data_IF_141646599576
#
_entry.id   IF_141646599576
#
_cell.length_a   1.000
_cell.length_b   1.000
_cell.length_c   1.000
_cell.angle_alpha   90.00
_cell.angle_beta   90.00
_cell.angle_gamma   90.00
#
_symmetry.space_group_name_H-M   'P 1'
#
loop_
_entity.id
_entity.type
_entity.pdbx_description
1 polymer ?
#
# COMPACT_ATOMS: atom_id res chain seq x y z
N UNK A 1 16.42 39.34 -23.28
CA UNK A 1 17.51 39.33 -22.57
C UNK A 1 17.43 39.89 -21.21
N UNK A 2 15.89 39.17 -20.53
CA UNK A 2 15.96 40.06 -19.15
C UNK A 2 16.38 38.55 -18.19
N UNK A 3 17.56 38.99 -17.57
CA UNK A 3 18.16 38.02 -16.54
C UNK A 3 17.31 38.18 -15.10
N UNK A 4 16.36 36.92 -15.24
CA UNK A 4 16.04 36.34 -13.67
C UNK A 4 17.10 35.95 -12.56
N UNK A 5 17.14 37.38 -12.30
CA UNK A 5 17.99 37.00 -11.27
C UNK A 5 18.02 36.03 -10.47
N UNK A 6 18.81 34.37 -10.90
CA UNK A 6 18.85 34.10 -9.48
C UNK A 6 19.28 34.92 -8.08
N UNK A 7 18.19 34.77 -7.19
CA UNK A 7 18.62 35.55 -5.58
C UNK A 7 19.18 34.43 -5.04
N UNK A 8 20.70 34.72 -5.34
CA UNK A 8 21.61 34.02 -4.95
C UNK A 8 21.52 33.94 -3.15
N UNK A 9 20.73 32.82 -2.45
CA UNK A 9 20.57 32.99 -1.05
C UNK A 9 21.76 32.58 -0.13
N UNK A 10 23.07 32.54 -1.03
CA UNK A 10 24.58 31.81 -0.67
C UNK A 10 25.12 32.42 0.28
N UNK A 11 24.23 33.63 1.28
CA UNK A 11 24.70 34.17 2.66
C UNK A 11 24.03 33.33 3.83
N UNK A 12 22.66 32.83 3.29
CA UNK A 12 21.69 31.85 4.17
C UNK A 12 22.34 30.47 4.39
N UNK A 13 22.39 29.76 5.36
CA UNK A 13 22.90 28.72 5.77
C UNK A 13 21.50 27.92 6.74
N UNK A 14 20.36 27.24 6.12
CA UNK A 14 19.44 26.24 6.74
C UNK A 14 20.66 25.03 7.31
N UNK A 15 20.39 24.87 8.83
CA UNK A 15 20.64 23.92 9.80
C UNK A 15 19.50 22.85 9.83
N UNK A 16 19.50 21.44 9.71
CA UNK A 16 19.09 20.43 9.09
C UNK A 16 17.93 20.20 10.43
N UNK A 17 16.61 19.74 10.30
CA UNK A 17 16.19 19.98 9.34
C UNK A 17 15.51 20.44 8.64
N UNK A 18 15.87 21.52 8.65
CA UNK A 18 15.29 22.97 7.32
C UNK A 18 16.27 22.94 6.25
N UNK A 19 15.08 23.68 5.04
CA UNK A 19 15.85 24.02 3.76
C UNK A 19 15.12 25.07 3.34
N UNK A 20 15.69 25.00 2.07
CA UNK A 20 15.74 26.77 1.29
C UNK A 20 14.63 26.58 1.04
N UNK A 21 13.69 27.69 0.47
CA UNK A 21 12.49 28.22 0.09
C UNK A 21 12.71 27.88 -1.21
N UNK A 22 11.46 26.89 -1.85
CA UNK A 22 11.35 26.69 -3.76
C UNK A 22 11.81 28.45 -4.45
N UNK A 23 12.33 28.07 -5.66
CA UNK A 23 12.27 29.37 -6.74
C UNK A 23 11.55 29.93 -6.53
N UNK A 24 11.35 31.61 -6.59
CA UNK A 24 10.62 32.33 -7.14
C UNK A 24 9.92 33.13 -5.68
N UNK A 25 10.52 32.36 -4.57
CA UNK A 25 9.58 32.97 -2.82
C UNK A 25 10.87 33.52 -2.23
N UNK A 26 10.88 34.35 -1.69
CA UNK A 26 11.59 35.06 -1.02
C UNK A 26 12.44 33.92 0.07
N UNK A 27 13.99 34.37 -0.08
CA UNK A 27 15.18 33.36 0.48
C UNK A 27 14.48 33.32 2.06
N UNK A 28 14.30 32.21 2.33
CA UNK A 28 14.61 31.96 3.75
C UNK A 28 14.81 30.31 4.07
N UNK A 29 14.17 29.80 5.98
CA UNK A 29 14.96 28.32 5.68
C UNK A 29 13.58 28.01 6.52
N UNK A 30 12.61 26.60 5.65
CA UNK A 30 11.26 26.18 5.56
C UNK A 30 11.58 24.90 6.30
N UNK A 31 10.30 24.28 7.18
CA UNK A 31 9.87 23.03 7.68
C UNK A 31 9.33 22.07 5.98
N UNK A 32 10.76 21.14 5.52
CA UNK A 32 10.18 20.36 4.57
C UNK A 32 8.73 18.93 5.20
N UNK A 33 8.20 18.50 4.22
CA UNK A 33 7.94 17.19 4.35
C UNK A 33 8.50 16.59 3.69
N UNK A 34 9.01 14.93 4.59
CA UNK A 34 9.74 14.47 4.10
C UNK A 34 9.19 12.72 3.22
N UNK A 35 9.56 12.60 2.53
CA UNK A 35 8.74 11.39 1.71
C UNK A 35 10.22 10.78 1.53
N UNK A 36 9.83 9.28 1.65
CA UNK A 36 11.00 8.30 1.31
C UNK A 36 10.41 7.20 0.57
N UNK A 37 10.65 7.01 -0.99
CA UNK A 37 9.90 5.97 -1.28
C UNK A 37 11.11 4.94 -1.85
N UNK A 38 10.54 3.61 -2.18
CA UNK A 38 11.16 2.59 -3.38
C UNK A 38 10.14 2.25 -4.62
N UNK A 39 10.52 2.97 -5.52
CA UNK A 39 10.55 2.75 -7.38
C UNK A 39 11.06 1.43 -7.93
N UNK A 40 10.30 0.54 -8.68
CA UNK A 40 10.92 -0.16 -8.97
C UNK A 40 12.10 0.12 -10.71
N UNK A 41 12.72 0.84 -10.14
CA UNK A 41 13.14 1.50 -11.81
C UNK A 41 14.77 1.53 -11.25
N UNK A 42 15.62 0.77 -12.32
CA UNK A 42 17.12 0.92 -11.83
C UNK A 42 17.33 2.23 -11.96
N UNK A 43 18.53 2.64 -10.77
CA UNK A 43 19.10 4.02 -10.53
C UNK A 43 19.32 4.78 -11.86
N UNK A 44 20.32 4.04 -12.78
CA UNK A 44 21.01 4.66 -13.84
C UNK A 44 20.24 4.64 -15.19
N UNK A 45 18.53 4.17 -14.93
CA UNK A 45 17.50 4.97 -15.59
C UNK A 45 16.48 5.97 -14.85
N UNK A 46 16.55 6.08 -13.39
CA UNK A 46 16.03 6.97 -13.08
C UNK A 46 16.56 8.15 -13.06
N UNK A 47 17.95 8.27 -12.82
CA UNK A 47 18.57 9.83 -13.30
C UNK A 47 18.08 10.77 -14.11
N UNK A 48 17.66 10.82 -15.31
CA UNK A 48 17.17 11.77 -16.31
C UNK A 48 15.75 11.71 -16.44
N UNK A 49 15.07 10.65 -15.61
CA UNK A 49 13.48 11.25 -14.97
C UNK A 49 13.18 12.00 -13.57
N UNK A 50 13.79 12.33 -13.15
CA UNK A 50 14.05 13.18 -11.90
C UNK A 50 13.25 13.84 -11.65
N UNK A 51 12.82 15.23 -12.93
CA UNK A 51 12.31 16.07 -13.33
C UNK A 51 10.97 15.46 -13.65
N UNK A 52 10.68 14.60 -14.10
CA UNK A 52 8.66 13.93 -14.41
C UNK A 52 8.80 13.68 -13.34
N UNK A 53 8.86 12.57 -12.27
CA UNK A 53 8.80 12.40 -11.01
C UNK A 53 8.12 13.62 -10.04
N UNK A 54 9.24 14.15 -10.60
CA UNK A 54 9.10 15.63 -9.37
C UNK A 54 7.49 16.19 -10.00
N UNK A 55 7.43 16.02 -11.07
CA UNK A 55 6.16 16.60 -11.70
C UNK A 55 4.79 16.16 -11.24
N UNK A 56 5.13 14.58 -11.54
CA UNK A 56 4.01 13.60 -10.92
C UNK A 56 3.36 13.98 -9.59
N UNK A 57 4.59 13.88 -8.89
CA UNK A 57 4.15 13.80 -7.58
C UNK A 57 3.44 15.45 -7.12
N UNK A 58 3.77 16.56 -7.66
CA UNK A 58 3.60 17.57 -7.46
C UNK A 58 2.32 17.65 -7.61
N UNK A 59 1.71 17.33 -8.91
CA UNK A 59 0.29 17.05 -9.50
C UNK A 59 -0.49 16.60 -8.86
N UNK A 60 0.52 15.07 -7.73
CA UNK A 60 -0.57 14.28 -7.06
C UNK A 60 -0.80 15.04 -5.71
N UNK A 61 -0.10 15.91 -5.69
CA UNK A 61 -0.24 16.86 -3.75
C UNK A 61 -0.62 18.21 -4.07
N UNK A 62 -1.18 18.58 -5.21
CA UNK A 62 -1.37 19.86 -5.64
C UNK A 62 -0.55 21.23 -5.31
N UNK A 63 0.76 20.55 -5.36
CA UNK A 63 1.46 21.79 -5.24
C UNK A 63 2.32 21.81 -6.63
N UNK A 64 3.38 22.90 -6.60
CA UNK A 64 3.94 23.70 -7.97
C UNK A 64 5.05 22.37 -8.06
N UNK A 65 5.74 22.34 -8.95
CA UNK A 65 6.78 21.48 -9.39
C UNK A 65 8.04 21.78 -8.83
N UNK A 66 8.24 23.28 -8.30
CA UNK A 66 9.44 23.55 -7.61
C UNK A 66 9.28 23.69 -6.44
N UNK A 67 7.80 23.12 -5.97
CA UNK A 67 7.80 22.53 -4.54
C UNK A 67 8.69 21.06 -4.19
N UNK A 68 9.14 20.77 -5.14
CA UNK A 68 9.29 18.88 -5.15
C UNK A 68 10.83 18.93 -5.46
N UNK A 69 11.83 18.98 -4.53
CA UNK A 69 12.66 18.47 -4.32
C UNK A 69 13.26 16.87 -4.13
N UNK A 70 13.97 16.33 -5.23
CA UNK A 70 14.71 14.97 -4.97
C UNK A 70 15.91 14.89 -4.15
N UNK A 71 16.01 15.31 -2.97
CA UNK A 71 17.38 14.89 -2.64
C UNK A 71 18.06 14.24 -2.26
N UNK A 72 17.47 12.86 -2.67
CA UNK A 72 18.76 11.91 -2.57
C UNK A 72 18.17 10.45 -3.41
N UNK A 73 18.61 9.85 -4.09
CA UNK A 73 18.69 8.99 -4.93
C UNK A 73 19.67 7.85 -4.94
N UNK A 74 19.39 6.88 -4.41
CA UNK A 74 20.21 5.23 -4.23
C UNK A 74 19.58 4.11 -4.48
N UNK A 75 20.30 3.01 -4.91
CA UNK A 75 19.80 1.60 -5.25
C UNK A 75 19.81 1.05 -3.92
N UNK A 76 18.55 0.38 -4.18
CA UNK A 76 17.94 -0.04 -2.80
C UNK A 76 18.23 -1.57 -2.73
N UNK A 77 19.57 -1.41 -1.94
CA UNK A 77 20.30 -2.77 -1.14
C UNK A 77 20.91 -3.35 -2.79
N UNK A 78 21.27 -4.53 -2.35
CA UNK A 78 21.57 -5.57 -3.58
C UNK A 78 20.48 -5.54 -4.62
N UNK A 79 19.64 -5.05 -4.60
CA UNK A 79 18.59 -4.87 -5.90
C UNK A 79 18.99 -3.71 -6.65
N UNK A 80 19.43 -4.00 -8.21
CA UNK A 80 20.06 -2.52 -8.39
C UNK A 80 18.58 -2.31 -9.76
N UNK A 81 17.73 -3.29 -9.20
CA UNK A 81 16.50 -3.12 -10.25
C UNK A 81 15.66 -1.85 -9.81
N UNK A 82 16.05 -1.81 -8.08
CA UNK A 82 14.65 -0.80 -7.36
C UNK A 82 15.51 0.55 -7.29
N UNK A 83 15.04 1.83 -6.98
CA UNK A 83 15.78 3.04 -6.42
C UNK A 83 15.14 3.11 -5.43
N UNK A 84 15.60 3.94 -4.18
CA UNK A 84 15.16 4.53 -2.99
C UNK A 84 15.27 5.73 -3.34
N UNK A 85 14.32 6.62 -3.33
CA UNK A 85 14.43 8.35 -2.97
C UNK A 85 13.96 8.58 -2.44
N UNK A 86 14.74 9.89 -1.90
CA UNK A 86 14.21 10.88 -0.78
C UNK A 86 13.75 11.93 -1.17
N UNK A 87 12.76 12.78 -0.85
CA UNK A 87 11.56 13.55 -1.39
C UNK A 87 11.94 14.72 -0.81
N UNK A 88 12.24 15.63 -0.79
CA UNK A 88 11.47 16.99 -0.04
C UNK A 88 10.47 17.72 -1.14
N UNK A 89 8.94 18.08 -0.03
CA UNK A 89 8.47 18.88 -0.58
C UNK A 89 8.43 20.13 0.10
N UNK A 90 8.11 20.96 0.06
CA UNK A 90 8.85 22.39 0.26
C UNK A 90 7.57 23.47 0.27
N UNK A 91 7.19 23.68 1.65
CA UNK A 91 6.00 24.73 1.20
C UNK A 91 6.30 26.04 0.73
N UNK A 92 5.36 27.21 0.25
CA UNK A 92 5.50 28.17 0.18
C UNK A 92 5.61 29.41 0.99
N UNK A 93 4.94 29.10 2.44
CA UNK A 93 5.71 29.80 3.55
C UNK A 93 6.83 29.00 4.51
N UNK A 94 6.65 29.18 5.56
CA UNK A 94 7.53 29.12 6.85
C UNK A 94 7.20 27.46 6.74
N UNK A 95 5.91 26.49 6.95
CA UNK A 95 5.40 25.58 6.79
C UNK A 95 4.21 25.06 6.36
N UNK A 96 4.42 24.41 6.02
CA UNK A 96 2.74 23.50 5.73
C UNK A 96 1.72 23.52 7.04
N UNK A 97 0.47 23.92 6.80
CA UNK A 97 -0.53 23.85 7.74
C UNK A 97 -0.14 22.52 8.17
N UNK A 98 -0.93 21.89 9.24
CA UNK A 98 -1.23 21.41 9.99
C UNK A 98 -2.46 19.93 8.94
N UNK A 99 -2.96 20.21 8.36
CA UNK A 99 -4.49 19.93 7.71
C UNK A 99 -3.47 19.13 6.33
N UNK A 100 -2.96 20.01 5.92
CA UNK A 100 -2.09 20.06 4.14
C UNK A 100 -1.06 19.08 4.69
N UNK A 101 -0.54 18.98 5.54
CA UNK A 101 0.78 17.84 5.61
C UNK A 101 -0.01 17.02 6.03
N UNK A 102 -0.99 16.48 6.56
CA UNK A 102 -2.13 15.18 6.97
C UNK A 102 -2.56 14.63 5.96
N UNK A 103 -3.09 15.88 5.14
CA UNK A 103 -3.59 15.23 3.65
C UNK A 103 -2.83 14.54 2.55
N UNK A 104 -1.47 15.26 2.85
CA UNK A 104 -0.43 14.70 2.13
C UNK A 104 0.16 13.73 2.51
N UNK A 105 0.39 13.30 3.84
CA UNK A 105 0.88 12.22 4.32
C UNK A 105 -0.36 10.62 4.20
N UNK A 106 -1.71 11.19 3.77
CA UNK A 106 -2.88 10.13 4.06
C UNK A 106 -2.53 9.57 2.15
N UNK A 107 -2.11 10.52 1.45
CA UNK A 107 -2.21 10.46 0.01
C UNK A 107 -0.99 9.56 -0.05
N UNK A 108 0.16 9.67 0.84
CA UNK A 108 1.45 8.72 0.54
C UNK A 108 0.81 7.37 0.85
N UNK A 109 0.55 7.27 1.92
CA UNK A 109 0.05 5.91 3.01
C UNK A 109 -0.80 5.13 2.24
N UNK A 110 -2.03 6.01 1.33
CA UNK A 110 -3.15 5.39 0.91
C UNK A 110 -2.82 4.90 -0.47
N UNK A 111 -1.24 5.53 -0.91
CA UNK A 111 -1.22 5.12 -2.47
C UNK A 111 -1.65 6.05 -3.67
N UNK A 112 -2.53 7.05 -3.42
CA UNK A 112 -2.93 7.51 -4.25
C UNK A 112 -2.04 8.49 -4.65
N UNK A 113 -0.73 8.67 -5.00
CA UNK A 113 0.14 9.32 -6.00
C UNK A 113 0.14 8.93 -7.13
N UNK A 114 -0.34 9.37 -8.17
CA UNK A 114 -0.16 9.54 -9.49
C UNK A 114 1.24 9.43 -10.12
N UNK A 115 1.66 7.99 -9.96
CA UNK A 115 3.34 8.09 -10.75
C UNK A 115 2.85 7.36 -12.35
N UNK A 116 3.42 7.62 -13.50
CA UNK A 116 3.45 7.02 -14.32
C UNK A 116 3.91 5.37 -14.36
N UNK A 117 3.22 4.12 -13.97
CA UNK A 117 3.98 2.67 -13.83
C UNK A 117 4.16 2.14 -14.61
N UNK A 118 4.42 2.60 -15.70
CA UNK A 118 5.19 2.07 -17.05
C UNK A 118 6.55 2.87 -16.98
N UNK A 119 6.60 3.71 -16.26
CA UNK A 119 8.07 4.29 -16.29
C UNK A 119 8.61 4.18 -14.94
N UNK A 120 8.29 4.28 -14.02
CA UNK A 120 8.80 4.11 -12.93
C UNK A 120 8.56 2.85 -12.00
N UNK A 121 7.76 1.76 -12.48
CA UNK A 121 7.24 0.77 -11.96
C UNK A 121 6.20 0.90 -10.94
N UNK A 122 6.38 -0.20 -9.94
CA UNK A 122 5.50 0.38 -8.50
C UNK A 122 6.37 1.22 -7.73
N UNK A 123 5.50 1.64 -6.99
CA UNK A 123 6.03 2.44 -5.97
C UNK A 123 6.11 1.62 -4.45
N UNK A 124 6.54 1.90 -3.32
CA UNK A 124 6.34 1.96 -2.15
C UNK A 124 6.56 2.88 -1.33
N UNK A 125 5.65 3.24 -0.48
CA UNK A 125 6.55 4.58 0.82
C UNK A 125 7.39 3.66 1.96
N UNK A 126 8.35 3.91 2.04
CA UNK A 126 9.19 3.88 2.98
C UNK A 126 8.78 4.41 4.49
N UNK A 127 9.41 5.81 4.11
CA UNK A 127 8.47 6.55 5.77
C UNK A 127 7.95 8.01 4.60
N UNK A 128 6.86 8.64 5.84
CA UNK A 128 6.43 10.82 5.59
C UNK A 128 6.52 10.97 6.84
N UNK A 129 7.50 11.79 6.84
CA UNK A 129 8.18 12.48 8.07
C UNK A 129 7.84 13.85 7.84
N UNK A 130 7.01 14.53 9.26
CA UNK A 130 6.91 15.91 9.53
C UNK A 130 6.49 16.25 10.93
N UNK A 131 6.90 17.07 11.19
CA UNK A 131 6.58 17.59 13.03
C UNK A 131 4.73 17.85 13.01
N UNK A 132 4.85 16.61 14.05
CA UNK A 132 3.05 16.66 14.69
C UNK A 132 2.66 14.91 13.23
N UNK A 133 3.27 15.13 12.33
CA UNK A 133 2.63 13.84 11.80
C UNK A 133 2.72 12.17 12.83
N UNK A 134 1.56 11.36 13.00
CA UNK A 134 1.92 10.36 13.76
C UNK A 134 3.15 9.37 13.04
N UNK A 135 3.96 8.49 13.92
CA UNK A 135 4.23 7.44 13.08
C UNK A 135 4.28 6.65 12.08
N UNK A 136 5.51 6.99 11.08
CA UNK A 136 5.71 5.72 10.22
C UNK A 136 4.76 4.44 10.59
N UNK A 137 4.11 3.85 10.00
CA UNK A 137 3.74 2.35 10.52
C UNK A 137 5.33 1.33 10.24
N UNK A 138 5.40 0.66 10.82
CA UNK A 138 6.58 -0.17 10.74
C UNK A 138 6.28 -0.66 9.76
N UNK A 139 7.50 -0.76 8.53
CA UNK A 139 7.76 -1.41 7.43
C UNK A 139 8.18 -2.94 7.76
N UNK A 140 6.92 -4.04 7.03
CA UNK A 140 6.94 -5.40 7.36
C UNK A 140 8.92 -5.78 6.86
N UNK A 141 9.63 -6.70 7.80
CA UNK A 141 10.67 -6.74 7.46
C UNK A 141 10.62 -7.55 6.23
N UNK A 142 10.87 -7.16 5.24
CA UNK A 142 11.12 -8.42 3.90
C UNK A 142 12.56 -9.00 4.52
N UNK A 143 12.22 -10.56 4.07
CA UNK A 143 13.30 -11.69 4.65
C UNK A 143 14.69 -11.33 4.43
N UNK A 144 15.26 -11.07 5.21
CA UNK A 144 16.66 -11.09 5.80
C UNK A 144 17.15 -11.85 6.56
N UNK A 145 17.57 -13.13 6.13
CA UNK A 145 17.69 -14.13 6.52
C UNK A 145 19.40 -14.01 7.54
N UNK A 146 19.35 -13.32 8.67
CA UNK A 146 20.77 -12.62 9.73
C UNK A 146 21.12 -14.47 9.70
N UNK A 147 21.91 -14.07 8.79
CA UNK A 147 23.06 -15.40 9.20
C UNK A 147 23.96 -14.88 10.54
N UNK A 148 23.68 -15.40 11.83
CA UNK A 148 24.74 -15.66 12.89
C UNK A 148 26.18 -15.60 12.45
N UNK A 149 26.79 -14.89 12.76
CA UNK A 149 28.09 -15.28 13.47
C UNK A 149 29.15 -14.60 14.50
N UNK A 150 29.47 -14.75 15.80
CA UNK A 150 29.54 -14.19 16.93
C UNK A 150 30.56 -13.92 17.27
N UNK A 151 31.49 -12.69 17.74
CA UNK A 151 32.58 -12.80 18.66
C UNK A 151 32.95 -11.39 19.23
N UNK A 152 32.13 -11.45 20.44
CA UNK A 152 32.50 -10.93 21.65
C UNK A 152 32.69 -9.20 22.03
N UNK A 153 32.69 -9.03 23.07
CA UNK A 153 32.29 -8.09 23.63
C UNK A 153 33.46 -6.61 24.68
N UNK A 154 33.12 -5.50 24.84
CA UNK A 154 34.18 -4.72 25.75
C UNK A 154 33.54 -3.95 25.96
N UNK A 155 32.42 -3.63 27.11
CA UNK A 155 33.16 -2.52 28.06
C UNK A 155 32.91 -1.02 27.85
N UNK A 156 31.83 -0.07 28.22
CA UNK A 156 31.63 0.64 29.49
C UNK A 156 30.59 1.56 29.15
N UNK A 157 30.13 1.90 29.87
CA UNK A 157 29.52 2.81 30.93
C UNK A 157 28.56 3.93 30.24
N UNK A 158 27.33 4.19 30.73
CA UNK A 158 26.63 5.17 31.49
C UNK A 158 25.96 6.38 30.46
N UNK A 159 24.49 6.01 30.04
CA UNK A 159 23.92 6.65 29.83
C UNK A 159 21.77 6.85 29.82
N UNK A 160 21.79 7.15 31.20
CA UNK A 160 20.48 6.29 31.59
C UNK A 160 19.20 7.36 30.46
N UNK A 161 18.57 7.07 29.67
CA UNK A 161 17.65 7.73 29.18
C UNK A 161 16.53 6.81 29.26
N UNK A 162 15.54 6.62 30.11
CA UNK A 162 14.31 6.13 30.27
C UNK A 162 13.74 5.39 29.34
N UNK A 163 13.22 4.06 29.02
CA UNK A 163 12.38 3.41 28.35
C UNK A 163 11.55 3.40 29.22
N UNK A 164 10.07 3.43 28.43
CA UNK A 164 8.72 3.37 29.25
C UNK A 164 8.60 2.15 29.56
N UNK A 165 8.40 1.61 31.03
CA UNK A 165 7.63 0.28 31.35
C UNK A 165 6.61 -0.36 29.88
N UNK A 166 6.86 -0.77 29.37
CA UNK A 166 6.21 -1.76 28.60
C UNK A 166 5.86 -3.17 29.40
N UNK A 167 4.72 -3.40 30.26
CA UNK A 167 3.97 -3.94 30.77
C UNK A 167 4.54 -5.86 29.72
N UNK A 168 5.10 -6.57 30.56
CA UNK A 168 5.29 -7.67 29.77
C UNK A 168 3.68 -8.91 29.64
N UNK A 169 3.02 -8.34 28.40
CA UNK A 169 2.07 -8.82 28.42
C UNK A 169 2.47 -10.00 27.56
N UNK A 170 2.02 -11.65 28.11
CA UNK A 170 2.36 -12.55 26.99
C UNK A 170 2.15 -13.15 26.03
N UNK A 171 2.55 -12.52 24.74
CA UNK A 171 2.04 -12.83 23.68
C UNK A 171 1.30 -14.42 23.38
N UNK A 172 0.51 -13.95 22.90
CA UNK A 172 0.07 -15.43 22.48
C UNK A 172 0.06 -15.17 21.22
N UNK A 173 1.07 -15.90 20.58
CA UNK A 173 0.55 -16.57 18.79
C UNK A 173 0.25 -16.77 18.46
N UNK A 174 -0.69 -15.78 17.84
CA UNK A 174 -2.20 -15.68 16.88
C UNK A 174 -0.66 -16.17 15.43
N UNK A 175 -0.26 -17.16 15.71
CA UNK A 175 -0.71 -17.97 14.13
C UNK A 175 -1.25 -17.55 13.40
N UNK A 176 -0.96 -16.88 11.83
CA UNK A 176 -1.52 -16.36 11.00
C UNK A 176 -2.54 -17.44 10.10
N UNK A 177 -3.93 -17.34 11.00
CA UNK A 177 -5.03 -18.31 10.21
C UNK A 177 -4.96 -18.07 8.89
N UNK A 178 -4.31 -18.03 7.85
CA UNK A 178 -4.59 -18.02 6.52
C UNK A 178 -4.94 -19.07 6.41
N UNK A 179 -5.17 -20.60 7.04
CA UNK A 179 -6.09 -21.58 7.31
C UNK A 179 -7.24 -21.47 7.69
N UNK A 180 -7.84 -20.97 8.37
CA UNK A 180 -9.47 -20.24 9.45
C UNK A 180 -9.91 -19.48 8.58
N UNK A 181 -9.31 -18.37 7.84
CA UNK A 181 -10.36 -17.56 6.14
C UNK A 181 -10.36 -18.75 5.63
N UNK A 182 -10.09 -19.75 5.01
CA UNK A 182 -10.15 -20.61 3.99
C UNK A 182 -11.65 -21.42 4.70
N UNK A 183 -11.16 -21.92 5.96
CA UNK A 183 -11.47 -23.25 6.54
C UNK A 183 -13.35 -22.68 6.56
N UNK A 184 -13.21 -21.38 7.08
CA UNK A 184 -15.22 -20.98 7.11
C UNK A 184 -15.25 -20.62 6.21
N UNK A 185 -14.56 -20.04 5.18
CA UNK A 185 -15.36 -20.26 3.62
C UNK A 185 -15.59 -21.58 3.19
N UNK A 186 -14.97 -22.37 3.18
CA UNK A 186 -14.81 -23.70 2.54
C UNK A 186 -16.26 -24.25 3.80
N UNK A 187 -16.57 -24.46 4.87
CA UNK A 187 -17.28 -24.42 5.28
C UNK A 187 -18.77 -24.08 5.16
N UNK A 188 -18.64 -22.74 5.31
CA UNK A 188 -20.03 -22.02 4.66
C UNK A 188 -20.81 -22.38 3.49
N UNK A 189 -19.53 -22.41 2.09
CA UNK A 189 -20.03 -22.97 1.37
C UNK A 189 -20.59 -24.46 1.07
N UNK A 190 -20.09 -25.18 1.82
CA UNK A 190 -20.76 -26.52 2.09
C UNK A 190 -21.94 -26.85 2.72
N UNK A 191 -21.87 -25.81 3.89
CA UNK A 191 -23.66 -25.96 4.53
C UNK A 191 -24.21 -25.28 3.46
N UNK A 192 -24.24 -24.07 2.89
CA UNK A 192 -25.19 -23.30 1.96
C UNK A 192 -25.54 -24.78 1.31
N UNK A 193 -25.11 -25.45 0.65
CA UNK A 193 -25.10 -26.28 -0.58
C UNK A 193 -25.75 -27.30 -0.22
N UNK A 194 -25.64 -28.15 1.22
CA UNK A 194 -26.48 -28.84 1.62
C UNK A 194 -27.73 -28.67 2.05
N UNK A 195 -28.04 -26.75 2.22
CA UNK A 195 -29.11 -26.62 2.57
C UNK A 195 -30.45 -26.04 0.99
N UNK A 196 -29.78 -25.59 0.26
CA UNK A 196 -29.81 -25.59 -1.05
C UNK A 196 -30.38 -27.00 -1.72
N UNK A 197 -30.10 -27.96 -1.78
CA UNK A 197 -30.16 -28.91 -2.19
C UNK A 197 -31.66 -30.02 -1.50
N UNK A 198 -31.52 -29.54 -0.20
CA UNK A 198 -32.37 -30.34 0.59
C UNK A 198 -33.57 -29.47 0.65
N UNK A 199 -33.79 -27.76 0.36
CA UNK A 199 -34.54 -27.15 0.16
C UNK A 199 -34.99 -27.41 -1.66
N UNK A 200 -34.30 -27.98 -2.23
CA UNK A 200 -34.59 -28.47 -3.88
C UNK A 200 -35.33 -29.59 -3.76
N UNK A 201 -35.17 -30.85 -2.80
CA UNK A 201 -35.58 -31.90 -2.87
C UNK A 201 -36.99 -32.00 -1.82
N UNK A 202 -37.38 -31.01 -1.20
CA UNK A 202 -38.47 -30.75 -0.68
C UNK A 202 -39.08 -30.33 -1.58
N UNK A 203 -38.91 -28.81 -2.10
CA UNK A 203 -39.78 -28.47 -3.39
C UNK A 203 -39.85 -29.27 -4.27
N UNK A 204 -39.08 -29.99 -4.82
CA UNK A 204 -39.41 -31.70 -5.72
C UNK A 204 -40.59 -32.42 -5.40
N UNK A 205 -40.20 -32.76 -3.84
CA UNK A 205 -41.20 -33.65 -3.42
C UNK A 205 -42.71 -32.97 -3.26
N UNK A 206 -42.91 -31.81 -3.13
CA UNK A 206 -43.80 -30.68 -2.33
C UNK A 206 -44.87 -30.80 -4.23
N UNK A 207 -43.53 -30.53 -5.35
CA UNK A 207 -44.22 -30.45 -6.46
C UNK A 207 -44.39 -31.87 -6.85
N UNK A 208 -43.97 -32.83 -6.89
CA UNK A 208 -44.34 -34.10 -7.24
C UNK A 208 -45.75 -34.66 -6.40
N UNK A 209 -45.84 -34.07 -5.13
CA UNK A 209 -47.32 -34.28 -4.55
C UNK A 209 -48.13 -33.31 -5.11
N UNK A 210 -47.83 -32.25 -5.60
CA UNK A 210 -49.00 -31.68 -6.59
C UNK A 210 -49.11 -31.52 -7.60
N UNK A 211 -48.23 -32.76 -8.32
CA UNK A 211 -48.33 -33.11 -9.27
C UNK A 211 -49.41 -34.39 -9.69
N UNK A 212 -49.06 -35.00 -8.19
CA UNK A 212 -50.00 -36.65 -8.25
C UNK A 212 -51.68 -36.02 -7.94
N UNK A 213 -51.84 -34.86 -7.28
CA UNK A 213 -53.24 -34.84 -7.08
C UNK A 213 -53.70 -33.83 -8.03
N UNK A 214 -53.11 -33.67 -9.42
CA UNK A 214 -53.62 -33.60 -10.52
C UNK A 214 -54.04 -34.93 -11.61
N UNK A 215 -54.20 -35.81 -10.91
CA UNK A 215 -54.79 -37.13 -11.95
C UNK A 215 -56.58 -37.44 -11.90
N UNK A 216 -56.95 -36.83 -13.55
CA UNK A 216 -58.42 -37.55 -13.32
C UNK A 216 -58.01 -38.96 -13.79
N UNK A 217 -58.70 -40.01 -13.61
CA UNK A 217 -58.46 -41.29 -13.67
C UNK A 217 -59.49 -41.61 -14.61
N UNK A 218 -59.80 -42.58 -15.80
CA UNK A 218 -58.73 -42.77 -16.99
C UNK A 218 -59.72 -43.30 -18.05
N UNK A 219 -59.37 -43.53 -18.70
CA UNK A 219 -60.18 -44.11 -20.34
C UNK A 219 -59.24 -43.50 -21.49
N UNK A 220 -58.43 -44.61 -22.29
CA UNK A 220 -58.46 -46.19 -21.95
C UNK A 220 -57.56 -46.42 -23.82
N UNK A 221 -57.29 -47.58 -23.34
CA UNK A 221 -56.63 -48.51 -24.94
C UNK A 221 -55.21 -48.06 -25.35
N UNK A 222 -54.36 -49.05 -24.88
CA UNK A 222 -53.30 -50.10 -26.12
C UNK A 222 -52.25 -49.48 -26.93
N UNK A 223 -50.89 -50.06 -26.70
CA UNK A 223 -50.31 -50.11 -27.34
C UNK A 223 -49.21 -49.16 -27.55
N UNK A 224 -47.46 -49.42 -28.00
CA UNK A 224 -46.83 -50.50 -27.43
C UNK A 224 -45.75 -50.47 -27.87
N UNK A 225 -44.60 -51.33 -27.30
CA UNK A 225 -42.57 -51.45 -27.50
C UNK A 225 -42.18 -50.25 -28.25
N UNK A 226 -40.97 -50.35 -27.42
CA UNK A 226 -39.30 -50.77 -28.35
C UNK A 226 -38.90 -49.23 -28.35
N UNK A 227 -37.36 -49.58 -27.51
CA UNK A 227 -36.47 -49.27 -27.34
C UNK A 227 -35.85 -47.79 -27.63
N UNK A 228 -34.91 -47.67 -26.88
CA UNK A 228 -33.23 -47.39 -27.51
C UNK A 228 -33.18 -46.10 -27.13
N UNK A 229 -31.88 -45.44 -26.56
CA UNK A 229 -30.93 -44.51 -26.02
C UNK A 229 -30.63 -43.48 -27.46
N UNK A 230 -30.87 -42.03 -26.60
CA UNK A 230 -29.65 -41.36 -27.15
C UNK A 230 -29.54 -40.52 -26.49
N UNK A 231 -28.50 -40.02 -26.34
CA UNK A 231 -27.74 -38.59 -25.58
C UNK A 231 -27.95 -37.56 -25.89
N UNK A 232 -28.36 -36.76 -25.67
CA UNK A 232 -27.41 -35.07 -25.77
C UNK A 232 -27.64 -34.55 -24.05
N UNK A 233 -26.94 -33.93 -23.89
CA UNK A 233 -25.97 -32.55 -24.51
C UNK A 233 -26.60 -31.30 -23.21
#
# INVERSE_FOLDING_TARGET
>A
MMLILHVDCLSMTCSDPLTYTPPGSPCGCVWPLQVKIHINIAIYKFFPLVAELAKEIAASVLLNHTQVRIVEADAASQQLEKTTVLIDLVPKGVKFDDTTAFLIYKKFWRREILIDASVFGAYEVLYVHYPGLPPSPPSTPSDASVIDDERNPGHDHNGMMMKPLGVDVPKKNKEGSNGRMIVIIVLSSVTAFVVFIGLAWICALKCCAYVHEHKPVPDGLISSSSKQSSKCN
#
